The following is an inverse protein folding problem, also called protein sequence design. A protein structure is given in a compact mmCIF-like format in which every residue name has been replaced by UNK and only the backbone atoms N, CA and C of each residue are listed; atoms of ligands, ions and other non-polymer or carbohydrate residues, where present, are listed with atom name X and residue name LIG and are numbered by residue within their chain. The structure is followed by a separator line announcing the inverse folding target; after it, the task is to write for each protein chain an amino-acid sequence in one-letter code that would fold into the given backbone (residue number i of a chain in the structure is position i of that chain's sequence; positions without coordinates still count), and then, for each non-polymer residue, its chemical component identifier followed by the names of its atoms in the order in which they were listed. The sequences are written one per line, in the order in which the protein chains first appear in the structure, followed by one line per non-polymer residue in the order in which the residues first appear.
data_IF_156900720090
#
_entry.id   IF_156900720090
#
_cell.length_a   1.000
_cell.length_b   1.000
_cell.length_c   1.000
_cell.angle_alpha   90.00
_cell.angle_beta   90.00
_cell.angle_gamma   90.00
#
_symmetry.space_group_name_H-M   'P 1'
#
loop_
_entity.id
_entity.type
_entity.pdbx_description
1 polymer ?
#
# COMPACT_ATOMS: atom_id res chain seq x y z
N UNK A 1 64.92 26.36 45.40
CA UNK A 1 64.22 26.09 44.20
C UNK A 1 64.76 24.94 43.38
N UNK A 2 63.67 24.27 42.91
CA UNK A 2 63.23 23.73 41.16
C UNK A 2 62.17 22.93 41.73
N UNK A 3 61.09 22.75 40.66
CA UNK A 3 59.82 22.58 40.49
C UNK A 3 59.60 21.56 39.88
N UNK A 4 58.04 20.54 39.72
CA UNK A 4 57.95 19.52 38.59
C UNK A 4 58.17 18.51 38.88
N UNK A 5 57.16 16.91 38.79
CA UNK A 5 55.59 17.33 38.39
C UNK A 5 55.00 15.86 38.56
N UNK A 6 53.83 16.12 39.17
CA UNK A 6 53.20 14.52 39.09
C UNK A 6 52.00 14.51 37.45
N UNK A 7 53.20 13.52 36.66
CA UNK A 7 52.22 13.43 35.79
C UNK A 7 51.00 12.66 35.87
N UNK A 8 49.76 13.51 35.79
CA UNK A 8 48.45 12.35 35.90
C UNK A 8 48.36 11.73 34.54
N UNK A 9 48.22 10.51 34.20
CA UNK A 9 48.08 9.73 33.29
C UNK A 9 46.24 9.99 32.93
N UNK A 10 45.69 10.91 31.76
CA UNK A 10 44.33 11.12 31.51
C UNK A 10 44.12 10.05 30.43
N UNK A 11 43.85 9.47 30.64
CA UNK A 11 43.00 8.36 29.82
C UNK A 11 41.91 9.27 28.60
N UNK A 12 42.34 9.99 27.56
CA UNK A 12 40.97 10.00 26.76
C UNK A 12 40.47 9.09 26.03
N UNK A 13 39.64 8.97 26.49
CA UNK A 13 38.56 7.73 25.34
C UNK A 13 37.79 8.68 24.05
N UNK A 14 38.29 8.12 23.15
CA UNK A 14 37.87 9.11 22.31
C UNK A 14 36.15 8.26 22.17
N UNK A 15 35.16 8.54 22.57
CA UNK A 15 33.81 8.63 22.08
C UNK A 15 33.37 8.95 20.75
N UNK A 16 33.64 7.50 19.53
CA UNK A 16 33.09 7.94 18.18
C UNK A 16 31.30 8.23 18.63
N UNK A 17 30.80 9.26 18.07
CA UNK A 17 29.22 9.29 18.26
C UNK A 17 29.02 9.13 17.15
N UNK A 18 28.83 7.57 16.86
CA UNK A 18 28.26 7.05 16.24
C UNK A 18 26.75 7.87 15.50
N UNK A 19 26.80 9.13 14.67
CA UNK A 19 25.73 9.17 14.15
C UNK A 19 24.63 8.59 13.69
N UNK A 20 23.67 8.06 13.80
CA UNK A 20 22.79 7.09 13.24
C UNK A 20 21.86 7.82 12.91
N UNK A 21 21.58 8.14 11.20
CA UNK A 21 21.11 8.68 10.15
C UNK A 21 19.37 7.63 11.03
N UNK A 22 18.83 8.24 11.39
CA UNK A 22 17.43 7.59 11.61
C UNK A 22 17.12 8.25 10.06
N UNK A 23 16.76 6.72 9.40
CA UNK A 23 16.58 7.55 7.92
C UNK A 23 14.79 7.43 8.29
N UNK A 24 14.47 8.67 7.82
CA UNK A 24 13.31 9.21 8.38
C UNK A 24 12.64 8.00 7.83
N UNK A 25 11.63 7.22 8.30
CA UNK A 25 10.86 5.80 7.90
C UNK A 25 9.61 6.55 7.39
N UNK A 26 9.20 6.55 6.32
CA UNK A 26 8.27 7.17 5.53
C UNK A 26 7.18 6.29 6.38
N UNK A 27 6.87 5.92 7.61
CA UNK A 27 5.98 5.16 7.85
C UNK A 27 4.71 5.44 7.69
N UNK A 28 3.99 4.58 6.79
CA UNK A 28 2.92 4.61 5.96
C UNK A 28 1.41 4.59 7.39
N UNK A 29 0.87 5.97 7.31
CA UNK A 29 0.01 6.20 8.67
C UNK A 29 -0.83 4.91 7.98
N UNK A 30 -1.83 4.59 9.02
CA UNK A 30 -3.31 3.74 8.89
C UNK A 30 -4.10 5.31 8.08
N UNK A 31 -4.11 5.93 8.89
CA UNK A 31 -5.02 7.17 8.32
C UNK A 31 -4.95 7.42 6.87
N UNK A 32 -3.54 7.23 6.27
CA UNK A 32 -3.60 7.35 4.98
C UNK A 32 -4.07 6.45 3.94
N UNK A 33 -4.28 5.27 4.17
CA UNK A 33 -4.03 3.61 3.09
C UNK A 33 -5.43 3.50 3.44
N UNK A 34 -6.14 3.74 4.68
CA UNK A 34 -7.13 2.95 5.79
C UNK A 34 -8.75 3.71 4.91
N UNK A 35 -9.68 2.36 4.16
CA UNK A 35 -10.44 3.04 4.09
C UNK A 35 -11.18 2.29 2.86
N UNK A 36 -12.37 2.75 2.02
CA UNK A 36 -12.66 2.69 0.89
C UNK A 36 -12.47 3.38 -0.04
N UNK A 37 -11.86 2.93 -1.63
CA UNK A 37 -11.52 4.22 -2.30
C UNK A 37 -12.45 3.56 -4.04
N UNK A 38 -13.13 4.33 -4.61
CA UNK A 38 -14.17 4.41 -5.50
C UNK A 38 -13.77 5.19 -6.40
N UNK A 39 -14.10 4.71 -7.41
CA UNK A 39 -14.32 5.06 -8.92
C UNK A 39 -15.66 4.82 -9.37
N UNK A 40 -16.27 5.12 -10.49
CA UNK A 40 -17.79 5.51 -10.81
C UNK A 40 -18.01 3.76 -11.03
N UNK A 41 -16.76 2.97 -11.27
CA UNK A 41 -17.21 1.15 -11.62
C UNK A 41 -16.51 0.42 -11.01
N UNK A 42 -15.76 1.07 -9.70
CA UNK A 42 -14.66 0.03 -9.03
C UNK A 42 -14.62 0.61 -7.58
N UNK A 43 -13.80 -0.62 -7.17
CA UNK A 43 -13.84 -0.42 -5.50
C UNK A 43 -12.70 -0.98 -5.31
N UNK A 44 -11.86 -0.16 -4.43
CA UNK A 44 -10.50 -0.70 -2.95
C UNK A 44 -11.69 -0.77 -1.83
N UNK A 45 -11.26 -1.51 -1.19
CA UNK A 45 -11.55 -1.79 0.37
C UNK A 45 -10.12 -1.99 1.03
N UNK A 46 -9.16 -1.26 2.02
CA UNK A 46 -8.11 -1.22 2.07
C UNK A 46 -7.99 -1.09 3.89
N UNK A 47 -7.43 -1.58 4.56
CA UNK A 47 -6.96 -1.62 5.59
C UNK A 47 -5.84 -2.30 6.36
N UNK A 48 -4.97 -1.63 6.76
CA UNK A 48 -3.64 -1.98 7.72
C UNK A 48 -3.94 -2.93 9.06
N UNK A 49 -3.20 -3.62 8.60
CA UNK A 49 -2.81 -4.78 9.71
C UNK A 49 -1.63 -4.66 10.25
N UNK A 50 -0.77 -3.51 10.09
CA UNK A 50 0.40 -3.33 11.00
C UNK A 50 1.72 -4.18 10.06
N UNK A 51 2.93 -3.93 10.73
CA UNK A 51 3.82 -4.35 10.09
C UNK A 51 3.97 -3.86 8.81
N UNK A 52 3.66 -2.96 7.97
CA UNK A 52 3.88 -2.80 6.48
C UNK A 52 2.42 -3.71 6.01
N UNK A 53 1.69 -4.14 6.53
CA UNK A 53 0.52 -5.07 5.24
C UNK A 53 -0.83 -4.43 5.76
N UNK A 54 -1.32 -4.74 4.49
CA UNK A 54 -2.81 -4.24 3.98
C UNK A 54 -3.36 -5.68 3.85
N UNK A 55 -5.03 -5.79 4.25
CA UNK A 55 -5.77 -6.25 3.80
C UNK A 55 -6.17 -5.85 2.46
N UNK A 56 -6.89 -6.23 1.75
CA UNK A 56 -7.12 -5.66 0.30
C UNK A 56 -8.24 -6.12 -0.07
N UNK A 57 -9.73 -5.75 -0.61
CA UNK A 57 -10.81 -6.45 -1.77
C UNK A 57 -10.55 -5.07 -2.74
N UNK A 58 -10.40 -5.95 -3.89
CA UNK A 58 -10.95 -5.13 -5.22
C UNK A 58 -12.73 -5.90 -5.62
N UNK A 59 -13.38 -4.94 -6.41
CA UNK A 59 -14.13 -4.84 -6.81
C UNK A 59 -14.76 -4.02 -7.98
N UNK A 60 -15.06 -5.15 -9.32
CA UNK A 60 -14.92 -3.62 -10.35
C UNK A 60 -15.60 -4.24 -11.04
N UNK A 61 -16.79 -3.84 -12.22
CA UNK A 61 -17.79 -3.53 -12.90
C UNK A 61 -17.24 -3.26 -14.51
N UNK A 62 -17.34 -3.53 -15.56
CA UNK A 62 -17.41 -3.37 -16.57
C UNK A 62 -18.75 -3.52 -17.84
N UNK A 63 -19.33 -2.63 -17.70
CA UNK A 63 -20.82 -2.46 -18.44
C UNK A 63 -20.96 -1.96 -19.54
N UNK A 64 -21.52 -2.87 -20.22
CA UNK A 64 -21.37 -2.62 -22.07
C UNK A 64 -23.13 -3.03 -22.49
N UNK A 65 -22.96 -2.71 -23.75
CA UNK A 65 -24.58 -2.78 -24.60
C UNK A 65 -24.40 -4.12 -25.28
N UNK A 66 -25.70 -4.66 -25.33
CA UNK A 66 -25.99 -6.23 -26.25
C UNK A 66 -27.35 -5.57 -27.00
N UNK A 67 -27.52 -6.52 -27.86
CA UNK A 67 -29.26 -6.53 -28.72
C UNK A 67 -30.24 -6.93 -27.91
N UNK A 68 -30.02 -7.27 -26.60
CA UNK A 68 -30.87 -7.40 -25.68
C UNK A 68 -30.84 -6.61 -24.15
N UNK A 69 -30.30 -5.48 -24.35
CA UNK A 69 -30.39 -4.36 -23.38
C UNK A 69 -28.38 -4.45 -22.91
N UNK A 70 -28.51 -3.41 -22.03
CA UNK A 70 -27.48 -3.25 -21.02
C UNK A 70 -27.08 -4.61 -20.18
N UNK A 71 -25.74 -4.75 -20.22
CA UNK A 71 -25.21 -5.96 -19.50
C UNK A 71 -23.79 -5.46 -18.47
N UNK A 72 -23.27 -6.51 -18.04
CA UNK A 72 -21.97 -5.85 -17.27
C UNK A 72 -21.24 -8.01 -16.93
N UNK A 73 -19.85 -7.33 -17.03
CA UNK A 73 -19.26 -8.15 -16.31
C UNK A 73 -18.74 -7.51 -15.15
N UNK A 74 -18.31 -8.56 -14.22
CA UNK A 74 -17.55 -8.22 -12.81
C UNK A 74 -16.39 -9.28 -12.60
N UNK A 75 -15.78 -8.56 -11.38
CA UNK A 75 -14.41 -8.99 -11.18
C UNK A 75 -14.21 -8.89 -9.53
N UNK A 76 -13.88 -10.16 -9.40
CA UNK A 76 -13.39 -9.16 -7.74
C UNK A 76 -11.97 -10.12 -7.26
N UNK A 77 -11.28 -9.33 -6.56
CA UNK A 77 -10.03 -9.97 -5.41
C UNK A 77 -9.81 -9.64 -4.30
N UNK A 78 -9.36 -10.65 -3.81
CA UNK A 78 -9.15 -10.46 -2.40
C UNK A 78 -7.49 -10.93 -2.19
N UNK A 79 -7.09 -9.98 -0.89
CA UNK A 79 -5.86 -10.67 -0.30
C UNK A 79 -4.95 -9.80 0.53
N UNK A 80 -3.52 -10.21 1.00
CA UNK A 80 -2.69 -9.40 1.46
C UNK A 80 -1.86 -8.46 0.86
N UNK A 81 -1.10 -7.62 1.02
CA UNK A 81 -0.37 -6.73 0.02
C UNK A 81 0.90 -6.44 1.40
N UNK A 82 2.27 -5.86 0.69
CA UNK A 82 3.00 -5.14 1.85
C UNK A 82 2.88 -3.79 1.11
N UNK A 83 3.23 -2.78 1.91
CA UNK A 83 3.79 -1.86 1.51
C UNK A 83 5.03 -1.21 2.14
N UNK A 84 5.42 -0.48 1.49
CA UNK A 84 6.74 0.25 0.96
C UNK A 84 6.75 1.79 0.89
N UNK A 85 6.60 3.15 1.40
CA UNK A 85 6.04 4.24 1.62
C UNK A 85 4.76 4.41 1.14
N UNK A 86 4.33 5.60 0.06
CA UNK A 86 2.97 5.46 -0.12
C UNK A 86 2.67 4.55 -1.32
N UNK A 87 3.58 3.41 -1.29
CA UNK A 87 3.62 2.40 -2.47
C UNK A 87 3.32 0.43 -2.16
N UNK A 88 2.35 0.33 -2.51
CA UNK A 88 1.84 -0.96 -2.28
C UNK A 88 1.82 -2.12 -3.54
N UNK A 89 2.77 -2.91 -3.73
CA UNK A 89 2.14 -3.91 -4.72
C UNK A 89 0.91 -5.03 -3.84
N UNK A 90 0.15 -5.56 -4.72
CA UNK A 90 -0.96 -6.24 -4.72
C UNK A 90 -0.85 -7.39 -5.71
N UNK A 91 -1.39 -8.77 -5.67
CA UNK A 91 -1.71 -9.84 -6.14
C UNK A 91 -2.91 -10.64 -5.58
N UNK A 92 -3.99 -10.52 -6.48
CA UNK A 92 -4.87 -11.33 -5.99
C UNK A 92 -5.00 -12.35 -5.31
N UNK A 93 -5.42 -12.87 -4.69
CA UNK A 93 -5.19 -14.72 -4.10
C UNK A 93 -5.80 -15.84 -5.44
N UNK A 94 -4.81 -15.98 -5.85
CA UNK A 94 -5.32 -17.34 -6.74
C UNK A 94 -4.97 -16.26 -8.14
N UNK A 95 -4.46 -15.21 -8.51
CA UNK A 95 -4.18 -14.73 -9.77
C UNK A 95 -2.80 -15.44 -10.29
N UNK A 96 -2.83 -15.15 -11.32
CA UNK A 96 -1.61 -15.35 -12.35
C UNK A 96 -0.17 -15.03 -11.86
N UNK A 97 0.96 -15.46 -12.01
CA UNK A 97 2.18 -15.04 -11.65
C UNK A 97 2.71 -13.18 -12.26
N UNK A 98 2.09 -13.59 -13.46
CA UNK A 98 2.19 -12.23 -14.35
C UNK A 98 1.36 -10.62 -13.54
N UNK A 99 0.28 -11.12 -12.55
CA UNK A 99 -0.63 -10.45 -12.33
C UNK A 99 0.28 -9.18 -11.01
N UNK A 100 0.39 -8.02 -11.60
CA UNK A 100 0.82 -7.27 -10.32
C UNK A 100 -0.44 -5.76 -10.55
N UNK A 101 -1.27 -5.80 -9.17
CA UNK A 101 -1.34 -4.31 -9.23
C UNK A 101 -0.77 -3.11 -8.00
N UNK A 102 -0.05 -2.27 -8.98
CA UNK A 102 0.62 -1.42 -7.44
C UNK A 102 -0.51 -0.18 -7.59
N UNK A 103 -0.56 -0.07 -6.25
CA UNK A 103 -0.83 1.19 -5.71
C UNK A 103 -0.28 1.90 -4.63
N UNK A 104 -0.74 3.10 -5.23
CA UNK A 104 -0.15 4.53 -4.72
C UNK A 104 -0.79 5.36 -4.60
N UNK A 105 -0.79 5.55 -2.95
CA UNK A 105 -1.81 6.59 -1.89
C UNK A 105 -0.80 8.33 -2.49
N UNK A 106 -0.72 8.76 -2.79
CA UNK A 106 -0.71 10.42 -3.18
C UNK A 106 -1.55 11.47 -3.12
N UNK A 107 -1.59 12.19 -2.72
CA UNK A 107 -2.54 13.71 -2.93
C UNK A 107 -4.04 13.04 -2.12
N UNK A 108 -3.77 12.43 -1.35
CA UNK A 108 -5.35 11.93 -1.08
C UNK A 108 -6.16 11.12 -1.90
N UNK A 109 -5.60 10.34 -2.86
CA UNK A 109 -6.35 9.70 -3.93
C UNK A 109 -5.70 8.40 -4.15
N UNK A 110 -5.88 7.72 -4.52
CA UNK A 110 -5.23 5.99 -4.70
C UNK A 110 -5.21 5.92 -6.58
N UNK A 111 -3.86 5.77 -6.99
CA UNK A 111 -3.54 5.39 -8.55
C UNK A 111 -2.91 4.21 -8.38
N UNK A 112 -3.87 3.68 -9.15
CA UNK A 112 -3.93 2.30 -9.69
C UNK A 112 -3.67 1.69 -10.95
N UNK A 113 -1.92 1.05 -10.86
CA UNK A 113 -1.68 0.15 -12.20
C UNK A 113 -1.76 -0.77 -12.38
N UNK A 114 -2.25 -1.68 -13.43
CA UNK A 114 -2.52 -2.97 -13.41
C UNK A 114 -1.86 -3.52 -14.26
N UNK A 115 -1.15 -4.35 -14.37
CA UNK A 115 0.05 -5.21 -15.37
C UNK A 115 -0.49 -6.76 -15.35
N UNK A 116 -0.22 -7.37 -16.36
CA UNK A 116 -0.68 -9.00 -16.63
C UNK A 116 -2.28 -8.97 -16.22
N UNK A 117 -2.41 -10.67 -16.01
CA UNK A 117 -4.19 -10.97 -16.26
C UNK A 117 -4.63 -11.60 -14.45
N UNK A 118 -5.19 -10.55 -14.19
CA UNK A 118 -5.34 -10.14 -12.59
C UNK A 118 -6.57 -11.22 -12.13
N UNK A 119 -7.29 -11.72 -12.85
CA UNK A 119 -8.27 -13.03 -12.52
C UNK A 119 -9.64 -12.55 -13.09
N UNK A 120 -9.67 -11.06 -13.17
CA UNK A 120 -11.27 -10.38 -12.27
C UNK A 120 -12.26 -10.67 -13.80
N UNK A 121 -12.19 -11.52 -14.93
CA UNK A 121 -12.99 -11.56 -16.00
C UNK A 121 -12.99 -10.20 -17.25
N UNK A 122 -13.74 -10.72 -18.30
CA UNK A 122 -13.50 -10.06 -19.45
C UNK A 122 -13.63 -8.44 -19.66
N UNK A 123 -12.55 -7.69 -19.71
CA UNK A 123 -11.91 -6.35 -19.78
C UNK A 123 -12.82 -5.72 -18.52
N UNK A 124 -13.02 -6.54 -17.04
CA UNK A 124 -12.81 -5.87 -16.03
C UNK A 124 -11.39 -5.78 -15.67
N UNK A 125 -11.04 -4.54 -15.07
CA UNK A 125 -9.59 -3.75 -14.94
C UNK A 125 -9.51 -2.97 -13.77
N UNK A 126 -8.19 -3.20 -12.60
CA UNK A 126 -8.36 -2.72 -12.09
C UNK A 126 -7.55 -0.94 -11.69
N UNK A 127 -6.97 -1.08 -13.24
CA UNK A 127 -6.06 0.31 -13.35
C UNK A 127 -7.28 1.50 -13.25
N UNK A 128 -6.71 3.13 -12.44
CA UNK A 128 -7.34 4.08 -12.59
C UNK A 128 -7.23 5.14 -11.39
N UNK A 129 -8.05 6.07 -11.21
CA UNK A 129 -7.33 6.85 -9.80
C UNK A 129 -8.67 7.12 -8.79
N UNK A 130 -8.78 6.32 -8.07
CA UNK A 130 -9.55 6.39 -7.06
C UNK A 130 -9.57 7.47 -6.06
N UNK A 131 -11.60 7.65 -5.59
CA UNK A 131 -11.41 8.86 -4.89
C UNK A 131 -11.76 8.17 -3.33
N UNK A 132 -11.03 8.59 -2.16
CA UNK A 132 -11.53 7.97 -0.68
C UNK A 132 -12.52 8.64 -0.50
N UNK A 133 -13.83 7.32 -0.33
CA UNK A 133 -15.25 8.09 0.19
C UNK A 133 -15.53 7.67 1.89
N UNK A 134 -14.17 6.79 2.28
CA UNK A 134 -14.94 6.37 3.95
C UNK A 134 -13.18 6.20 4.14
N UNK A 135 -12.97 6.54 5.49
CA UNK A 135 -11.66 6.34 6.29
C UNK A 135 -12.34 5.18 7.07
N UNK A 136 -13.69 4.35 7.25
CA UNK A 136 -14.04 3.72 8.78
C UNK A 136 -13.52 1.94 7.90
N UNK A 137 -13.31 1.35 9.02
CA UNK A 137 -12.91 -0.14 8.71
C UNK A 137 -13.88 -0.47 7.78
N UNK A 138 -13.19 -0.96 6.93
CA UNK A 138 -14.55 -1.71 6.00
C UNK A 138 -14.58 -2.96 6.47
N UNK A 139 -16.31 -3.69 5.65
CA UNK A 139 -16.11 -4.96 6.30
C UNK A 139 -15.86 -5.62 4.92
N UNK A 140 -15.20 -6.30 5.25
CA UNK A 140 -14.25 -7.87 4.40
C UNK A 140 -15.15 -8.75 3.95
N UNK A 141 -15.64 -9.59 3.19
CA UNK A 141 -16.16 -10.69 2.70
C UNK A 141 -14.97 -11.55 3.19
N UNK A 142 -15.46 -12.60 4.48
CA UNK A 142 -14.87 -14.21 4.88
C UNK A 142 -15.09 -15.01 3.73
N UNK A 143 -14.09 -15.31 3.12
CA UNK A 143 -13.76 -16.26 1.54
C UNK A 143 -13.84 -17.47 2.81
#
# INVERSE_FOLDING_TARGET
MRRTWKFWALCLAASSIVTVCADSDKSVTAAQVNGTWKTKHSEFKIWALGQLRLQIEFSGVYEYKTPQGPSANEGEGSGVATIEGDTAIFKPEGAEEECRIILNFTGGKLVVTQTGICGFGHNVNAAGTYQKVSAKKPKFESN
#
